data_IF_613693208441
#
_entry.id   IF_613693208441
#
_cell.length_a   1.000
_cell.length_b   1.000
_cell.length_c   1.000
_cell.angle_alpha   90.00
_cell.angle_beta   90.00
_cell.angle_gamma   90.00
#
_symmetry.space_group_name_H-M   'P 1'
#
loop_
_entity.id
_entity.type
_entity.pdbx_description
1 polymer ?
#
# COMPACT_ATOMS: atom_id res chain seq x y z
N UNK A 1 -7.04 -3.46 1.02
CA UNK A 1 -5.74 -3.23 0.56
C UNK A 1 -4.77 -3.76 -0.25
N UNK A 2 -4.19 -3.41 -1.02
CA UNK A 2 -2.96 -4.18 -2.44
C UNK A 2 -2.79 -3.67 -3.32
N UNK A 3 -2.67 -4.47 -4.28
CA UNK A 3 -2.29 -3.93 -5.36
C UNK A 3 -3.47 -4.27 -6.77
N UNK A 4 -3.43 -3.13 -7.14
CA UNK A 4 -5.00 -3.01 -8.04
C UNK A 4 -4.85 -2.90 -9.48
N UNK A 5 -3.36 -2.85 -9.84
CA UNK A 5 -2.48 -2.70 -11.05
C UNK A 5 -3.57 -1.21 -12.02
N UNK A 6 -4.05 -0.65 -11.04
CA UNK A 6 -4.71 0.48 -11.93
C UNK A 6 -4.50 1.83 -11.04
N UNK A 7 -4.60 2.50 -12.04
CA UNK A 7 -4.11 4.62 -11.40
C UNK A 7 -5.16 4.99 -11.51
N UNK A 8 -5.78 5.74 -10.57
CA UNK A 8 -6.76 6.65 -10.68
C UNK A 8 -6.57 8.38 -11.44
N UNK A 9 -5.56 8.55 -11.33
CA UNK A 9 -5.59 9.77 -12.63
C UNK A 9 -3.88 9.98 -13.48
N UNK A 10 -4.26 10.46 -14.19
CA UNK A 10 -2.89 10.85 -14.86
C UNK A 10 -1.47 11.42 -13.50
N UNK A 11 -1.97 11.83 -12.61
CA UNK A 11 -0.87 12.20 -11.72
C UNK A 11 -0.07 10.75 -10.64
N UNK A 12 -0.31 10.29 -10.96
CA UNK A 12 -0.17 9.24 -10.03
C UNK A 12 0.86 7.70 -10.62
N UNK A 13 1.48 8.21 -12.17
CA UNK A 13 1.97 7.69 -13.31
C UNK A 13 2.98 8.85 -13.56
N UNK A 14 4.50 8.69 -14.22
CA UNK A 14 4.97 9.25 -14.22
C UNK A 14 6.12 8.10 -15.25
N UNK A 15 6.65 8.89 -16.44
CA UNK A 15 7.29 7.74 -17.55
C UNK A 15 6.32 7.53 -18.58
N UNK A 16 6.75 7.05 -19.24
CA UNK A 16 5.79 6.32 -20.26
C UNK A 16 4.98 6.30 -21.27
N UNK A 17 3.80 5.61 -21.63
CA UNK A 17 2.66 6.32 -22.23
C UNK A 17 1.65 6.50 -21.39
N UNK A 18 0.62 7.24 -21.23
CA UNK A 18 -0.46 7.45 -20.30
C UNK A 18 -1.61 5.95 -20.07
N UNK A 19 -1.94 5.90 -19.10
CA UNK A 19 -2.60 4.85 -19.08
C UNK A 19 -4.08 5.10 -19.93
N UNK A 20 -4.59 4.11 -20.80
CA UNK A 20 -5.87 4.33 -21.62
C UNK A 20 -7.01 5.10 -20.34
N UNK A 21 -7.86 6.09 -21.16
CA UNK A 21 -8.37 6.74 -19.74
C UNK A 21 -9.89 6.05 -19.61
N UNK A 22 -10.08 5.05 -20.59
CA UNK A 22 -11.47 3.95 -20.32
C UNK A 22 -10.94 3.01 -18.80
N UNK A 23 -9.76 2.79 -19.17
CA UNK A 23 -9.05 2.21 -17.55
C UNK A 23 -9.10 2.88 -16.43
N UNK A 24 -9.16 3.94 -16.21
CA UNK A 24 -8.83 4.63 -15.42
C UNK A 24 -10.60 5.14 -14.80
N UNK A 25 -11.14 5.50 -16.10
CA UNK A 25 -12.93 5.28 -15.89
C UNK A 25 -13.43 4.33 -14.86
N UNK A 26 -13.48 3.00 -15.61
CA UNK A 26 -13.57 2.40 -15.18
C UNK A 26 -13.62 1.37 -14.02
N UNK A 27 -12.18 1.69 -13.19
CA UNK A 27 -11.67 1.78 -11.74
C UNK A 27 -11.97 2.74 -10.96
N UNK A 28 -12.28 4.46 -11.28
CA UNK A 28 -13.23 5.01 -10.61
C UNK A 28 -14.48 5.01 -10.37
N UNK A 29 -15.17 4.38 -11.30
CA UNK A 29 -16.60 3.99 -11.10
C UNK A 29 -16.42 2.67 -10.39
N UNK A 30 -15.87 1.62 -10.47
CA UNK A 30 -16.15 0.56 -9.68
C UNK A 30 -15.27 0.99 -8.33
N UNK A 31 -15.35 1.94 -8.07
CA UNK A 31 -15.24 2.15 -6.37
C UNK A 31 -15.89 3.05 -5.75
N UNK A 32 -16.73 3.71 -7.09
CA UNK A 32 -17.90 4.49 -6.90
C UNK A 32 -18.93 3.95 -6.50
N UNK A 33 -19.28 2.73 -7.52
CA UNK A 33 -20.32 1.77 -7.18
C UNK A 33 -20.40 0.73 -5.81
N UNK A 34 -19.08 0.25 -5.42
CA UNK A 34 -18.75 0.27 -4.97
C UNK A 34 -18.53 0.67 -2.57
N UNK A 35 -19.04 1.94 -2.93
CA UNK A 35 -18.66 2.72 -1.63
C UNK A 35 -17.68 2.70 -1.14
N UNK A 36 -16.49 2.53 -1.74
CA UNK A 36 -15.09 3.01 -1.44
C UNK A 36 -14.04 4.09 -1.91
N UNK A 37 -13.37 4.24 -0.27
CA UNK A 37 -12.78 5.66 -0.88
C UNK A 37 -11.44 5.40 -0.79
N UNK A 38 -10.35 6.06 -1.37
CA UNK A 38 -8.80 5.94 -1.02
C UNK A 38 -8.33 6.31 0.79
N UNK A 39 -8.09 5.29 1.49
CA UNK A 39 -7.70 5.83 2.85
C UNK A 39 -6.49 7.10 2.58
N UNK A 40 -5.78 7.13 1.81
CA UNK A 40 -5.00 8.72 1.66
C UNK A 40 -3.43 7.84 2.34
N UNK A 41 -2.32 8.42 2.54
CA UNK A 41 -1.59 7.98 2.60
C UNK A 41 -0.37 8.95 2.77
N UNK A 42 0.80 8.54 3.48
CA UNK A 42 2.37 9.39 3.78
C UNK A 42 3.74 8.09 3.18
N UNK A 43 4.39 9.30 2.99
CA UNK A 43 5.60 8.88 2.27
C UNK A 43 5.60 9.49 0.60
N UNK A 44 6.70 8.81 0.15
CA UNK A 44 6.57 8.14 -1.37
C UNK A 44 5.16 7.97 -1.94
N UNK A 45 5.13 9.04 -3.31
CA UNK A 45 3.70 8.82 -4.40
C UNK A 45 3.47 7.30 -4.97
N UNK A 46 4.61 7.08 -5.29
CA UNK A 46 4.55 5.87 -5.99
C UNK A 46 4.73 4.82 -5.62
N UNK A 47 4.40 3.39 -5.78
CA UNK A 47 4.31 2.14 -5.46
C UNK A 47 4.93 1.39 -5.96
N UNK A 48 5.18 1.45 -7.52
CA UNK A 48 5.84 0.21 -8.26
C UNK A 48 6.42 1.17 -9.05
N UNK A 49 7.62 0.57 -9.64
CA UNK A 49 8.52 1.23 -10.72
C UNK A 49 9.60 0.01 -11.65
N UNK A 50 9.29 0.51 -12.89
CA UNK A 50 9.90 -0.52 -13.74
C UNK A 50 11.70 -0.94 -13.53
N UNK A 51 12.24 -0.56 -12.79
CA UNK A 51 13.72 -0.72 -12.85
C UNK A 51 14.54 -0.30 -13.61
N UNK A 52 14.16 0.77 -14.26
CA UNK A 52 15.04 1.38 -15.55
C UNK A 52 15.53 2.69 -14.77
N UNK A 53 16.81 3.25 -15.49
CA UNK A 53 17.00 4.72 -15.05
C UNK A 53 16.78 5.38 -16.08
N UNK A 54 16.95 6.87 -15.54
CA UNK A 54 16.90 8.08 -16.80
C UNK A 54 15.71 8.03 -17.58
N UNK A 55 15.82 8.58 -18.61
CA UNK A 55 14.37 8.58 -19.54
C UNK A 55 13.22 7.34 -19.53
N UNK A 56 13.84 5.93 -19.59
CA UNK A 56 13.31 4.80 -19.00
C UNK A 56 12.39 4.49 -18.23
N UNK A 57 12.83 5.33 -16.84
CA UNK A 57 11.85 4.96 -15.91
C UNK A 57 10.74 5.41 -15.87
N UNK A 58 9.97 4.55 -15.40
CA UNK A 58 8.07 4.11 -15.01
C UNK A 58 7.76 4.20 -13.78
N UNK A 59 7.09 5.16 -13.08
CA UNK A 59 7.01 4.43 -12.03
C UNK A 59 5.57 5.05 -11.69
N UNK A 60 4.26 4.11 -10.89
CA UNK A 60 3.06 3.97 -11.01
C UNK A 60 2.51 3.72 -9.35
N UNK A 61 1.65 4.51 -9.00
CA UNK A 61 0.24 4.20 -7.77
C UNK A 61 -0.15 3.09 -8.47
N UNK A 62 0.31 1.60 -7.99
CA UNK A 62 -0.68 0.12 -8.23
C UNK A 62 -1.43 0.01 -6.97
N UNK A 63 -0.48 0.32 -5.88
CA UNK A 63 -0.79 -0.48 -4.50
C UNK A 63 -1.52 0.39 -3.64
N UNK A 64 -2.85 0.76 -3.17
CA UNK A 64 -3.52 1.09 -2.10
C UNK A 64 -4.29 0.96 -1.21
N UNK A 65 -4.69 1.25 0.17
CA UNK A 65 -5.68 1.12 0.77
C UNK A 65 -7.62 1.58 0.76
N UNK A 66 -8.43 1.25 0.83
CA UNK A 66 -9.02 1.92 0.39
C UNK A 66 -10.67 0.98 1.05
N UNK A 67 -10.88 2.58 1.96
CA UNK A 67 -12.26 1.75 2.93
C UNK A 67 -13.33 2.54 2.54
N UNK A 68 -14.60 1.80 2.93
CA UNK A 68 -16.05 2.17 2.75
C UNK A 68 -16.27 3.19 4.47
N UNK A 69 -17.39 3.79 4.37
CA UNK A 69 -17.89 4.67 5.07
C UNK A 69 -17.76 4.23 6.71
N UNK A 70 -18.55 3.17 6.86
CA UNK A 70 -18.65 2.28 7.80
C UNK A 70 -17.12 1.90 8.52
N UNK A 71 -16.67 1.38 7.52
CA UNK A 71 -15.05 1.30 7.95
C UNK A 71 -14.47 2.32 8.85
N UNK A 72 -14.64 3.14 8.20
CA UNK A 72 -13.90 4.70 8.59
C UNK A 72 -14.37 4.93 10.03
N UNK A 73 -15.97 5.05 10.56
CA UNK A 73 -16.84 5.55 11.54
C UNK A 73 -15.86 4.51 12.46
N UNK A 74 -15.57 3.43 12.29
CA UNK A 74 -14.64 2.26 12.83
C UNK A 74 -13.21 2.46 13.48
N UNK A 75 -12.64 3.17 12.69
CA UNK A 75 -11.23 3.23 12.74
C UNK A 75 -11.46 4.58 12.55
N UNK A 76 -11.25 5.90 12.90
CA UNK A 76 -11.45 7.30 12.46
C UNK A 76 -10.16 7.50 12.54
N UNK A 77 -8.88 7.03 13.24
CA UNK A 77 -7.38 7.54 13.45
C UNK A 77 -6.82 6.73 12.62
N UNK A 78 -6.61 6.32 11.58
CA UNK A 78 -5.67 5.43 10.32
C UNK A 78 -5.00 6.01 9.88
N UNK A 79 -3.76 5.39 9.22
CA UNK A 79 -3.20 6.25 8.28
C UNK A 79 -2.04 5.11 7.52
N UNK A 80 -1.99 5.30 6.09
CA UNK A 80 -0.90 4.65 5.69
C UNK A 80 0.50 5.05 5.02
N UNK A 81 1.82 3.73 5.77
CA UNK A 81 2.89 4.54 5.20
C UNK A 81 3.31 3.54 4.19
N UNK A 82 3.59 4.06 3.03
CA UNK A 82 4.65 3.83 1.95
C UNK A 82 5.83 3.65 2.25
N UNK A 83 6.33 2.15 2.41
CA UNK A 83 7.86 1.78 2.92
C UNK A 83 8.75 2.48 1.77
N UNK A 84 10.03 2.16 1.77
CA UNK A 84 11.16 2.18 0.44
C UNK A 84 11.04 1.08 0.19
N UNK A 85 11.86 0.78 -1.13
CA UNK A 85 11.81 -0.34 -2.00
C UNK A 85 12.25 -1.61 -1.37
N UNK A 86 12.36 -2.38 -0.92
CA UNK A 86 13.36 -3.58 -0.78
C UNK A 86 13.09 -4.93 -1.40
N UNK A 87 13.77 -5.12 -2.36
CA UNK A 87 14.04 -6.12 -3.69
C UNK A 87 13.12 -6.67 -4.37
N UNK A 88 11.86 -5.69 -4.43
CA UNK A 88 10.12 -5.78 -4.93
C UNK A 88 10.17 -4.35 -5.90
N UNK A 89 9.90 -5.03 -6.70
CA UNK A 89 9.37 -3.38 -8.00
C UNK A 89 8.20 -3.12 -7.24
N UNK A 90 7.47 -3.16 -6.42
CA UNK A 90 6.47 -2.95 -5.42
C UNK A 90 7.65 -2.12 -3.71
N UNK A 91 6.60 -0.78 -3.38
CA UNK A 91 6.63 -0.61 -1.89
C UNK A 91 5.58 -1.46 -0.93
N UNK A 92 6.24 -1.84 0.11
CA UNK A 92 4.96 -1.84 1.08
C UNK A 92 4.76 -1.38 1.58
N UNK A 93 2.53 -1.11 2.21
CA UNK A 93 2.41 -0.80 2.41
C UNK A 93 1.68 -1.07 3.92
N UNK A 94 2.06 0.06 5.03
CA UNK A 94 1.74 -0.12 6.29
C UNK A 94 0.54 0.56 6.91
N UNK A 95 -0.69 -0.30 7.09
CA UNK A 95 -2.01 0.37 7.76
C UNK A 95 -1.42 0.83 9.17
N UNK A 96 -1.38 1.64 9.79
CA UNK A 96 -0.95 2.02 11.05
C UNK A 96 -2.76 2.39 11.90
N UNK A 97 -2.69 2.38 13.16
CA UNK A 97 -3.65 2.73 13.94
C UNK A 97 -3.25 3.16 15.07
N UNK A 98 -2.28 3.93 15.37
CA UNK A 98 -1.46 4.69 16.78
C UNK A 98 -1.49 6.10 16.21
N UNK A 99 -2.28 6.48 17.71
CA UNK A 99 -2.97 7.35 17.97
C UNK A 99 -1.40 8.54 17.97
N UNK A 100 -0.45 9.01 16.77
CA UNK A 100 0.00 9.92 17.16
C UNK A 100 0.18 10.96 17.34
N UNK A 101 -0.84 11.49 18.70
CA UNK A 101 -0.95 12.48 19.05
C UNK A 101 0.39 12.52 20.73
N UNK A 102 0.34 11.37 20.89
CA UNK A 102 1.21 11.28 22.22
C UNK A 102 2.81 11.27 22.23
N UNK A 103 2.95 10.87 20.81
CA UNK A 103 4.39 10.83 20.03
C UNK A 103 5.49 11.96 20.27
N UNK A 104 4.93 12.53 21.26
CA UNK A 104 6.33 13.52 22.09
C UNK A 104 7.49 12.65 23.17
N UNK A 105 7.06 11.66 23.17
CA UNK A 105 8.29 10.77 23.98
C UNK A 105 8.88 10.51 23.75
N UNK A 106 10.34 10.21 23.27
CA UNK A 106 11.38 9.53 23.14
C UNK A 106 11.31 8.20 23.80
N UNK A 107 11.09 7.21 22.67
CA UNK A 107 10.85 5.75 23.49
C UNK A 107 9.70 5.07 22.47
N UNK A 108 10.44 4.20 21.57
CA UNK A 108 9.50 2.92 21.20
C UNK A 108 8.49 2.52 22.40
N UNK A 109 7.04 2.83 21.95
CA UNK A 109 6.15 1.82 22.62
C UNK A 109 6.22 0.37 21.87
N UNK A 110 6.83 -0.82 23.16
CA UNK A 110 6.59 -2.22 23.01
C UNK A 110 5.48 -2.41 22.20
N UNK A 111 4.73 -1.88 21.18
CA UNK A 111 3.96 -2.54 20.73
C UNK A 111 4.72 -3.80 20.26
N UNK A 112 4.10 -4.93 20.63
CA UNK A 112 4.92 -6.61 19.91
C UNK A 112 3.92 -6.47 18.78
N UNK A 113 5.49 -6.46 17.73
CA UNK A 113 5.20 -6.44 16.48
C UNK A 113 4.06 -7.51 16.24
N UNK A 114 3.64 -6.91 15.20
CA UNK A 114 2.19 -8.08 14.68
C UNK A 114 2.73 -9.05 13.91
N UNK A 115 2.83 -9.95 14.18
CA UNK A 115 3.00 -11.22 12.78
C UNK A 115 2.06 -11.20 11.86
N UNK A 116 2.84 -10.77 10.17
CA UNK A 116 2.19 -11.03 9.25
C UNK A 116 2.44 -11.94 8.54
N UNK A 117 1.69 -12.47 8.00
CA UNK A 117 2.47 -14.02 7.21
C UNK A 117 1.55 -13.48 6.04
N UNK A 118 2.53 -14.29 4.74
CA UNK A 118 1.91 -13.83 3.32
C UNK A 118 2.09 -15.21 3.06
N UNK A 119 1.03 -16.01 2.27
CA UNK A 119 1.09 -17.09 1.24
C UNK A 119 1.78 -17.72 0.67
N UNK A 120 2.59 -16.65 -0.04
CA UNK A 120 3.88 -16.91 -0.32
C UNK A 120 5.18 -17.47 0.66
N UNK A 121 5.27 -17.50 1.54
CA UNK A 121 6.19 -17.96 2.76
C UNK A 121 5.87 -19.40 2.98
N UNK A 122 4.83 -20.10 2.18
CA UNK A 122 3.87 -21.56 2.52
C UNK A 122 5.10 -22.05 1.61
N UNK A 123 5.96 -21.42 0.44
CA UNK A 123 6.34 -22.07 -0.48
C UNK A 123 8.26 -22.32 0.02
N UNK A 124 8.44 -21.30 1.14
CA UNK A 124 10.25 -21.70 1.81
C UNK A 124 9.75 -22.75 2.46
N UNK A 125 10.43 -23.44 2.41
CA UNK A 125 10.62 -25.12 2.96
C UNK A 125 11.08 -24.50 4.61
N UNK A 126 11.75 -23.74 4.99
CA UNK A 126 12.22 -23.39 6.51
C UNK A 126 10.67 -22.43 7.11
N UNK A 127 10.06 -22.31 6.01
CA UNK A 127 8.62 -21.43 7.21
C UNK A 127 7.75 -22.53 7.55
N UNK A 128 7.71 -23.80 7.60
CA UNK A 128 6.77 -24.65 8.45
C UNK A 128 7.60 -24.94 9.73
N UNK A 129 9.18 -24.95 9.85
CA UNK A 129 9.86 -24.81 10.74
C UNK A 129 9.99 -23.38 11.46
N UNK A 130 9.80 -22.58 11.13
CA UNK A 130 9.84 -21.37 11.69
C UNK A 130 8.35 -21.15 12.67
N UNK A 131 7.04 -21.86 11.79
CA UNK A 131 5.94 -21.83 12.44
C UNK A 131 5.84 -23.11 13.57
N UNK A 132 6.44 -23.87 13.74
CA UNK A 132 6.41 -25.01 14.48
C UNK A 132 7.56 -24.37 15.41
N UNK A 133 8.05 -23.65 15.73
CA UNK A 133 9.15 -23.32 16.83
C UNK A 133 8.47 -22.21 17.82
N UNK A 134 7.27 -21.42 17.25
CA UNK A 134 6.24 -20.41 18.19
C UNK A 134 5.34 -21.01 18.81
#
# INVERSE_FOLDING_TARGET
MGDFNEIQCDSEKIGGAKKPWHSVSEFWEAMEESGLHGMGFLGPKFTWNNYRWGDATIMERLDRGMCNRGWRDWFPNFFIRHLDFWGSDHRPLVLDFSNDLDSKNNGLPNSKRRFFFEECWMDDGECQDIVASN
#
